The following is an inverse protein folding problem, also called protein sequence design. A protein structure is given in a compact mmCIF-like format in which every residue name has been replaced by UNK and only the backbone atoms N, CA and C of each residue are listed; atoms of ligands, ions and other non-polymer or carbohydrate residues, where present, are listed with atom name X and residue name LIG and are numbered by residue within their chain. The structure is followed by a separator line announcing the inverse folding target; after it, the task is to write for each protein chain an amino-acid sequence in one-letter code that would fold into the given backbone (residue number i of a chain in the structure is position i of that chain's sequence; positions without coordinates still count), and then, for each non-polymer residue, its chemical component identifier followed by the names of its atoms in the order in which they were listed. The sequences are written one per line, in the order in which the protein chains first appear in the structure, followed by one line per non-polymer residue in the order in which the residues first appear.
data_IF_730721361655
#
_entry.id   IF_730721361655
#
_cell.length_a   1.000
_cell.length_b   1.000
_cell.length_c   1.000
_cell.angle_alpha   90.00
_cell.angle_beta   90.00
_cell.angle_gamma   90.00
#
_symmetry.space_group_name_H-M   'P 1'
#
loop_
_entity.id
_entity.type
_entity.pdbx_description
1 polymer ?
#
# COMPACT_ATOMS: atom_id res chain seq x y z
N UNK A 1 38.92 38.32 6.31
CA UNK A 1 37.79 37.07 6.68
C UNK A 1 36.85 38.04 5.46
N UNK A 2 36.37 37.48 4.32
CA UNK A 2 35.06 38.35 3.34
C UNK A 2 34.03 38.33 4.08
N UNK A 3 33.50 39.38 4.20
CA UNK A 3 32.03 39.63 4.93
C UNK A 3 31.02 40.29 3.78
N UNK A 4 30.04 39.43 3.86
CA UNK A 4 29.25 39.99 3.02
C UNK A 4 27.77 40.70 3.34
N UNK A 5 27.07 41.44 2.28
CA UNK A 5 25.90 42.09 2.63
C UNK A 5 24.66 41.16 2.57
N UNK A 6 23.49 41.33 2.92
CA UNK A 6 22.20 40.60 2.77
C UNK A 6 21.70 40.38 1.59
N UNK A 7 22.40 41.41 0.39
CA UNK A 7 21.58 41.33 -0.64
C UNK A 7 22.81 40.10 -1.27
N UNK A 8 24.02 40.39 -1.37
CA UNK A 8 24.79 39.38 -2.04
C UNK A 8 24.86 38.16 -1.42
N UNK A 9 24.23 37.91 -0.31
CA UNK A 9 24.13 36.32 0.33
C UNK A 9 22.67 36.00 0.25
N UNK A 10 21.78 36.92 0.11
CA UNK A 10 20.81 37.19 -1.41
C UNK A 10 21.16 35.97 -2.63
N UNK A 11 21.56 36.76 -3.30
CA UNK A 11 22.59 36.44 -4.36
C UNK A 11 22.83 35.23 -4.67
N UNK A 12 23.83 34.96 -3.65
CA UNK A 12 24.84 33.97 -3.57
C UNK A 12 24.09 32.65 -3.12
N UNK A 13 22.52 32.71 -2.36
CA UNK A 13 21.98 31.53 -1.61
C UNK A 13 20.88 31.12 -2.59
N UNK A 14 20.36 32.38 -3.85
CA UNK A 14 19.08 31.87 -4.31
C UNK A 14 17.93 32.23 -3.20
N UNK A 15 18.51 32.68 -2.63
CA UNK A 15 16.89 33.12 -1.23
C UNK A 15 16.64 34.91 -1.52
N UNK A 16 15.27 34.93 -1.31
CA UNK A 16 14.61 36.50 -0.52
C UNK A 16 15.51 37.41 0.54
N UNK A 17 16.05 38.12 0.24
CA UNK A 17 16.58 38.83 1.53
C UNK A 17 15.95 39.43 2.93
N UNK A 18 14.54 39.11 2.73
CA UNK A 18 13.72 38.66 3.93
C UNK A 18 14.00 37.37 4.16
N UNK A 19 14.50 36.37 3.67
CA UNK A 19 14.60 35.19 4.11
C UNK A 19 15.90 35.33 5.46
N UNK A 20 17.09 35.81 4.99
CA UNK A 20 18.42 36.47 5.50
C UNK A 20 17.82 36.97 6.93
N UNK A 21 17.18 37.77 6.53
CA UNK A 21 16.69 38.81 7.47
C UNK A 21 15.96 37.98 8.92
N UNK A 22 15.25 37.43 8.13
CA UNK A 22 14.58 36.55 9.07
C UNK A 22 15.37 35.29 9.92
N UNK A 23 16.70 34.64 9.20
CA UNK A 23 17.51 33.93 10.20
C UNK A 23 18.67 34.70 10.88
N UNK A 24 18.92 36.02 10.47
CA UNK A 24 19.52 36.53 11.87
C UNK A 24 18.45 36.93 12.69
N UNK A 25 17.39 37.33 12.83
CA UNK A 25 16.39 37.31 13.68
C UNK A 25 16.36 36.40 14.77
N UNK A 26 16.60 34.81 14.19
CA UNK A 26 16.04 33.53 14.55
C UNK A 26 17.89 33.23 15.35
N UNK A 27 18.91 34.12 14.68
CA UNK A 27 19.80 33.51 15.73
C UNK A 27 20.75 32.60 14.94
N UNK A 28 20.55 32.21 13.73
CA UNK A 28 21.33 31.04 13.02
C UNK A 28 22.51 31.25 12.50
N UNK A 29 23.02 32.85 12.50
CA UNK A 29 23.63 33.28 11.80
C UNK A 29 24.33 34.14 13.23
N UNK A 30 25.12 33.63 13.75
CA UNK A 30 25.93 34.02 15.15
C UNK A 30 27.41 35.26 15.27
N UNK A 31 27.59 35.09 13.78
CA UNK A 31 28.65 36.16 13.41
C UNK A 31 28.18 37.15 12.69
N UNK A 32 26.47 37.91 12.30
CA UNK A 32 26.01 38.47 12.03
C UNK A 32 26.19 40.04 12.82
N UNK A 33 26.38 41.01 12.44
CA UNK A 33 26.66 41.74 13.17
C UNK A 33 26.46 43.54 12.24
N UNK A 34 25.21 44.01 12.79
CA UNK A 34 25.04 45.55 12.51
C UNK A 34 25.80 46.93 12.39
N UNK A 35 26.47 46.97 10.83
CA UNK A 35 27.72 48.16 10.97
C UNK A 35 26.77 49.16 11.16
N UNK A 36 26.20 49.81 10.38
CA UNK A 36 25.33 51.23 10.75
C UNK A 36 23.50 50.74 10.01
N UNK A 37 22.63 52.02 10.63
CA UNK A 37 21.74 52.06 9.65
C UNK A 37 21.81 52.26 8.59
N UNK A 38 22.74 53.11 7.80
CA UNK A 38 22.61 53.10 6.18
C UNK A 38 23.03 51.65 5.25
N UNK A 39 23.94 51.11 6.53
CA UNK A 39 25.15 50.03 6.21
C UNK A 39 24.57 48.68 6.00
N UNK A 40 23.99 48.64 6.71
CA UNK A 40 22.92 47.17 7.28
C UNK A 40 23.68 46.31 7.89
N UNK A 41 23.20 44.99 7.85
CA UNK A 41 23.42 43.79 8.34
C UNK A 41 24.76 43.44 7.55
N UNK A 42 26.26 42.54 8.01
CA UNK A 42 27.01 41.99 7.75
C UNK A 42 27.38 40.48 7.90
N UNK A 43 27.21 40.16 7.18
CA UNK A 43 27.69 38.34 7.57
C UNK A 43 28.99 37.71 7.06
N UNK A 44 29.57 36.99 8.24
CA UNK A 44 30.81 36.56 7.67
C UNK A 44 30.72 35.34 6.54
N UNK A 45 31.57 34.78 6.04
CA UNK A 45 31.97 33.74 4.90
C UNK A 45 31.80 32.41 6.04
N UNK A 46 32.23 32.34 6.76
CA UNK A 46 31.96 31.12 8.00
C UNK A 46 30.68 30.64 7.99
N UNK A 47 29.50 31.71 7.90
CA UNK A 47 28.14 31.45 8.56
C UNK A 47 27.35 30.83 7.78
N UNK A 48 27.66 31.14 6.13
CA UNK A 48 27.35 30.86 4.44
C UNK A 48 27.53 29.69 4.78
N UNK A 49 28.76 28.89 4.59
CA UNK A 49 29.24 27.65 5.10
C UNK A 49 28.37 26.70 5.81
N UNK A 50 27.82 26.67 6.77
CA UNK A 50 27.07 26.23 7.69
C UNK A 50 26.24 26.29 7.27
N UNK A 51 25.41 27.29 6.88
CA UNK A 51 23.93 27.35 5.78
C UNK A 51 23.77 26.58 4.62
N UNK A 52 25.10 26.42 4.31
CA UNK A 52 25.42 25.87 2.79
C UNK A 52 24.94 24.17 3.01
N UNK A 53 25.49 23.71 3.89
CA UNK A 53 25.23 22.07 4.50
C UNK A 53 24.13 22.05 5.11
N UNK A 54 23.27 23.51 5.82
CA UNK A 54 21.99 23.47 6.19
C UNK A 54 21.02 22.80 5.12
N UNK A 55 21.61 23.38 4.36
CA UNK A 55 20.07 23.91 2.81
C UNK A 55 20.44 23.16 2.45
N UNK A 56 21.64 22.23 2.30
CA UNK A 56 21.72 20.94 1.38
C UNK A 56 21.17 19.66 2.44
N UNK A 57 21.22 19.62 3.58
CA UNK A 57 20.34 18.26 4.55
C UNK A 57 18.81 19.30 4.13
N UNK A 58 18.52 20.27 4.56
CA UNK A 58 17.05 20.35 4.65
C UNK A 58 15.71 20.06 3.27
N UNK A 59 16.83 20.10 1.91
CA UNK A 59 16.45 19.85 0.74
C UNK A 59 16.67 18.62 0.40
N UNK A 60 17.37 17.63 1.00
CA UNK A 60 17.87 16.19 0.63
C UNK A 60 16.98 15.97 1.71
N UNK A 61 16.59 15.97 2.90
CA UNK A 61 16.27 15.07 3.87
C UNK A 61 14.67 14.52 3.50
N UNK A 62 13.86 15.96 2.70
CA UNK A 62 12.20 15.42 2.30
C UNK A 62 11.88 14.97 1.36
N UNK A 63 12.71 14.80 0.88
CA UNK A 63 12.53 14.25 -0.59
C UNK A 63 13.50 12.56 -1.07
N UNK A 64 14.25 12.92 -0.27
CA UNK A 64 15.71 11.41 -0.03
C UNK A 64 15.06 10.42 0.66
N UNK A 65 14.69 10.75 1.59
CA UNK A 65 13.77 9.88 2.65
C UNK A 65 12.85 9.30 2.16
N UNK A 66 11.96 9.59 1.93
CA UNK A 66 10.51 9.01 1.22
C UNK A 66 10.87 8.04 -0.25
N UNK A 67 11.97 8.53 -0.76
CA UNK A 67 12.09 7.54 -2.13
C UNK A 67 12.69 6.50 -1.57
N UNK A 68 13.95 6.58 -1.34
CA UNK A 68 14.44 5.78 -0.39
C UNK A 68 14.17 5.03 0.25
N UNK A 69 13.29 4.89 1.40
CA UNK A 69 12.08 4.11 2.51
C UNK A 69 11.66 3.79 1.40
N UNK A 70 10.55 3.93 0.55
CA UNK A 70 9.89 3.09 -0.47
C UNK A 70 10.63 2.13 -0.88
N UNK A 71 11.57 2.46 -1.83
CA UNK A 71 12.52 1.39 -2.30
C UNK A 71 13.16 0.50 -1.22
N UNK A 72 13.77 0.56 0.21
CA UNK A 72 13.71 -0.29 0.69
C UNK A 72 12.51 -1.19 1.56
N UNK A 73 11.47 -0.48 1.77
CA UNK A 73 10.06 -1.55 1.89
C UNK A 73 9.57 -2.28 0.94
N UNK A 74 10.02 -1.84 -0.60
CA UNK A 74 10.08 -3.36 -1.65
C UNK A 74 11.00 -3.94 -1.56
N UNK A 75 11.75 -4.08 -1.49
CA UNK A 75 13.15 -5.15 -0.92
C UNK A 75 12.93 -5.62 0.18
N UNK A 76 12.43 -5.21 1.46
CA UNK A 76 12.05 -5.94 2.61
C UNK A 76 10.69 -6.79 2.08
N UNK A 77 9.96 -6.77 1.46
CA UNK A 77 8.67 -7.06 0.98
C UNK A 77 8.89 -8.33 0.00
N UNK A 78 9.76 -8.26 -0.63
CA UNK A 78 10.79 -9.07 -1.23
C UNK A 78 11.30 -10.18 -0.63
N UNK A 79 12.56 -9.83 0.02
CA UNK A 79 13.02 -10.55 1.09
C UNK A 79 12.37 -11.36 1.88
N UNK A 80 11.04 -11.12 2.75
CA UNK A 80 9.96 -11.60 3.07
C UNK A 80 9.41 -12.49 2.71
N UNK A 81 9.11 -12.43 1.40
CA UNK A 81 8.34 -13.73 0.47
C UNK A 81 9.23 -14.51 0.45
N UNK A 82 10.31 -14.39 0.01
CA UNK A 82 11.24 -15.46 -0.56
C UNK A 82 11.58 -16.19 0.58
N UNK A 83 12.09 -15.53 2.08
CA UNK A 83 12.15 -16.13 3.26
C UNK A 83 10.97 -17.52 3.62
N UNK A 84 9.84 -17.04 3.35
CA UNK A 84 8.97 -18.10 3.56
C UNK A 84 8.18 -18.68 2.29
N UNK A 85 8.68 -18.28 1.13
CA UNK A 85 7.78 -19.44 0.09
C UNK A 85 9.17 -19.81 -0.57
N UNK A 86 10.27 -19.77 -0.15
CA UNK A 86 11.54 -20.19 -1.22
C UNK A 86 12.08 -19.64 -2.50
N UNK A 87 11.03 -19.21 -3.03
CA UNK A 87 10.94 -18.66 -4.14
C UNK A 87 10.39 -16.95 -4.17
N UNK A 88 10.67 -16.62 -5.34
CA UNK A 88 10.91 -14.72 -5.91
C UNK A 88 9.18 -14.79 -6.02
N UNK A 89 8.63 -13.13 -5.64
CA UNK A 89 7.53 -13.20 -5.62
C UNK A 89 7.87 -12.79 -7.14
N UNK A 90 6.08 -12.84 -8.07
CA UNK A 90 5.92 -12.07 -9.10
C UNK A 90 5.90 -10.46 -8.88
N UNK A 91 5.87 -9.98 -10.07
CA UNK A 91 5.89 -8.57 -9.81
C UNK A 91 4.28 -8.04 -9.19
N UNK A 92 3.52 -8.38 -10.01
CA UNK A 92 2.09 -8.28 -9.66
C UNK A 92 1.99 -8.47 -8.15
N UNK A 93 2.22 -9.32 -7.57
CA UNK A 93 1.86 -10.03 -6.04
C UNK A 93 3.06 -8.73 -5.24
N UNK A 94 4.16 -8.48 -5.41
CA UNK A 94 5.00 -7.55 -4.80
C UNK A 94 4.17 -6.18 -5.08
N UNK A 95 3.81 -5.72 -6.42
CA UNK A 95 2.92 -4.64 -6.25
C UNK A 95 1.83 -4.12 -5.28
N UNK A 96 1.23 -5.33 -5.22
CA UNK A 96 -0.37 -5.62 -4.61
C UNK A 96 0.67 -5.73 -2.84
N UNK A 97 1.96 -6.53 -2.21
CA UNK A 97 2.28 -6.37 -0.99
C UNK A 97 2.64 -5.11 -0.88
N UNK A 98 3.34 -3.84 -1.80
CA UNK A 98 3.64 -3.21 -1.43
C UNK A 98 3.15 -1.94 -1.30
N UNK A 99 1.38 -2.44 -1.60
CA UNK A 99 0.30 -1.26 -1.38
C UNK A 99 -0.35 -1.47 -0.08
N UNK A 100 -0.35 -3.28 0.16
CA UNK A 100 -0.74 -3.80 1.67
C UNK A 100 0.17 -3.32 2.44
N UNK A 101 1.80 -2.78 2.40
CA UNK A 101 2.23 -2.83 3.79
C UNK A 101 3.16 -3.77 4.48
N UNK A 102 4.54 -3.69 4.50
CA UNK A 102 5.59 -4.45 5.15
C UNK A 102 4.20 -5.18 6.43
N UNK A 103 4.49 -4.40 7.67
CA UNK A 103 3.64 -5.28 8.41
C UNK A 103 2.35 -6.48 8.31
N UNK A 104 1.50 -5.67 7.34
CA UNK A 104 0.18 -6.73 7.32
C UNK A 104 0.83 -7.71 6.05
N UNK A 105 1.58 -7.45 5.38
CA UNK A 105 2.74 -8.93 4.50
C UNK A 105 3.31 -9.67 5.33
N UNK A 106 3.97 -9.21 6.16
CA UNK A 106 4.29 -10.32 7.22
C UNK A 106 3.18 -11.37 8.13
N UNK A 107 1.98 -10.69 8.51
CA UNK A 107 1.22 -11.42 9.14
C UNK A 107 0.63 -12.28 8.16
N UNK A 108 0.55 -12.15 6.48
CA UNK A 108 -0.02 -13.40 5.99
C UNK A 108 1.18 -14.07 5.43
N UNK A 109 1.92 -13.62 5.70
CA UNK A 109 2.93 -15.07 5.42
C UNK A 109 3.11 -16.06 6.36
N UNK A 110 2.75 -14.95 7.77
CA UNK A 110 2.68 -16.21 8.98
C UNK A 110 1.65 -16.89 8.96
N UNK A 111 0.70 -16.31 8.89
CA UNK A 111 -0.37 -17.38 8.49
C UNK A 111 -0.40 -18.41 7.62
N UNK A 112 0.50 -18.34 6.83
CA UNK A 112 0.58 -19.12 5.54
C UNK A 112 1.19 -20.15 5.73
N UNK A 113 2.63 -20.06 7.04
CA UNK A 113 3.56 -20.82 8.01
C UNK A 113 2.78 -21.68 8.27
N UNK A 114 1.97 -21.13 9.67
CA UNK A 114 1.01 -21.61 10.32
C UNK A 114 0.02 -22.62 9.91
N UNK A 115 -0.80 -22.50 8.67
CA UNK A 115 -1.60 -23.52 7.85
C UNK A 115 -0.96 -24.96 8.36
N UNK A 116 -1.82 -25.60 8.21
CA UNK A 116 -1.58 -27.40 8.72
C UNK A 116 -0.80 -27.73 7.37
N UNK A 117 -1.47 -27.21 6.10
CA UNK A 117 -0.63 -28.08 5.46
C UNK A 117 -0.41 -26.99 4.42
N UNK A 118 0.75 -27.32 3.59
CA UNK A 118 1.73 -26.74 3.02
C UNK A 118 1.14 -25.99 1.47
N UNK A 119 0.83 -24.83 1.14
CA UNK A 119 0.18 -23.84 0.56
C UNK A 119 1.21 -24.51 -0.93
N UNK A 120 0.19 -24.61 -2.12
CA UNK A 120 0.98 -24.96 -2.91
C UNK A 120 0.97 -23.75 -4.19
N UNK A 121 0.33 -22.89 -4.03
CA UNK A 121 0.04 -21.40 -4.68
C UNK A 121 -0.11 -20.73 -3.61
N UNK A 122 1.04 -20.35 -3.40
CA UNK A 122 1.29 -18.73 -2.56
C UNK A 122 0.49 -17.16 -2.93
N UNK A 123 0.67 -17.51 -4.10
CA UNK A 123 0.05 -15.76 -4.95
C UNK A 123 -1.41 -15.76 -4.82
N UNK A 124 -1.97 -17.51 -5.20
CA UNK A 124 -3.31 -17.24 -4.60
C UNK A 124 -4.50 -17.33 -3.33
N UNK A 125 -3.13 -17.51 -2.22
CA UNK A 125 -3.84 -17.51 -0.57
C UNK A 125 -3.18 -15.57 -0.24
N UNK A 126 -1.69 -15.21 -0.56
CA UNK A 126 -2.20 -14.18 -0.30
C UNK A 126 -3.35 -13.77 -0.77
N UNK A 127 -3.78 -13.08 -1.83
CA UNK A 127 -4.94 -12.41 -2.63
C UNK A 127 -6.17 -12.75 -2.00
N UNK A 128 -6.30 -14.31 -1.50
CA UNK A 128 -7.54 -14.55 -0.63
C UNK A 128 -7.39 -14.29 0.63
N UNK A 129 -6.53 -14.10 1.22
CA UNK A 129 -6.08 -13.48 2.73
C UNK A 129 -6.37 -12.10 2.83
N UNK A 130 -6.30 -11.26 1.75
CA UNK A 130 -6.05 -9.94 1.79
C UNK A 130 -7.77 -9.69 1.30
N UNK A 131 -8.68 -10.46 0.73
CA UNK A 131 -9.64 -10.10 0.04
C UNK A 131 -10.69 -10.52 1.23
N UNK A 132 -10.18 -11.55 2.40
CA UNK A 132 -11.27 -11.78 3.44
C UNK A 132 -10.33 -11.49 4.65
N UNK A 133 -9.33 -10.33 4.73
CA UNK A 133 -8.76 -9.93 5.64
C UNK A 133 -8.33 -10.49 6.94
N UNK A 134 -8.12 -11.65 6.68
CA UNK A 134 -7.54 -12.51 7.73
C UNK A 134 -6.36 -12.00 8.55
N UNK A 135 -6.31 -12.47 9.89
CA UNK A 135 -5.59 -12.24 11.11
C UNK A 135 -4.78 -12.95 11.78
N UNK A 136 -3.89 -13.12 12.34
CA UNK A 136 -2.74 -13.95 12.57
C UNK A 136 -3.06 -14.66 14.25
N UNK A 137 -4.35 -14.08 14.59
CA UNK A 137 -4.60 -15.13 15.52
C UNK A 137 -6.24 -15.41 15.46
N UNK A 138 -6.81 -15.33 14.39
CA UNK A 138 -7.37 -15.97 13.01
C UNK A 138 -7.06 -16.87 12.41
N UNK A 139 -6.91 -18.40 13.52
CA UNK A 139 -6.26 -19.63 12.23
C UNK A 139 -7.22 -19.54 11.67
N UNK A 140 -6.78 -20.57 10.30
CA UNK A 140 -7.51 -20.23 9.17
C UNK A 140 -8.01 -21.93 9.13
N UNK A 141 -9.66 -21.38 9.58
CA UNK A 141 -10.46 -22.76 9.39
C UNK A 141 -10.72 -23.03 7.81
N UNK A 142 -10.24 -23.97 7.77
CA UNK A 142 -10.59 -24.75 6.61
C UNK A 142 -12.27 -24.72 6.49
N UNK A 143 -12.87 -23.81 5.39
CA UNK A 143 -14.34 -23.69 5.41
C UNK A 143 -14.02 -25.03 4.36
N UNK A 144 -15.45 -25.70 4.80
CA UNK A 144 -15.70 -26.94 3.93
C UNK A 144 -16.72 -26.54 2.72
N UNK A 145 -15.85 -26.82 1.59
CA UNK A 145 -16.70 -26.23 0.56
C UNK A 145 -18.21 -26.83 0.55
N UNK A 146 -19.16 -25.51 1.03
CA UNK A 146 -20.59 -26.11 0.99
C UNK A 146 -20.70 -26.91 -0.55
N UNK A 147 -21.14 -28.31 -0.43
CA UNK A 147 -22.27 -28.92 -1.60
C UNK A 147 -22.65 -28.19 -1.88
N UNK A 148 -22.53 -27.09 -3.38
CA UNK A 148 -23.59 -26.34 -3.70
C UNK A 148 -24.54 -27.42 -4.92
N UNK A 149 -24.39 -28.59 -4.67
CA UNK A 149 -24.62 -29.48 -5.55
C UNK A 149 -25.81 -29.78 -5.09
N UNK A 150 -26.25 -30.45 -3.58
CA UNK A 150 -27.39 -30.58 -3.41
C UNK A 150 -28.40 -30.43 -3.21
N UNK A 151 -27.97 -28.62 -3.55
CA UNK A 151 -29.72 -27.84 -3.14
C UNK A 151 -30.56 -28.49 -4.49
N UNK A 152 -29.73 -28.95 -5.84
CA UNK A 152 -30.88 -28.72 -6.88
C UNK A 152 -31.31 -30.47 -7.07
N UNK A 153 -30.68 -31.41 -6.13
CA UNK A 153 -31.20 -33.09 -5.74
C UNK A 153 -32.22 -32.28 -5.06
N UNK A 154 -32.56 -31.96 -4.07
CA UNK A 154 -33.62 -32.06 -3.13
C UNK A 154 -35.07 -31.39 -4.25
N UNK A 155 -34.68 -30.81 -5.66
CA UNK A 155 -35.77 -30.11 -6.18
C UNK A 155 -36.60 -31.05 -7.16
N UNK A 156 -35.50 -32.15 -7.20
CA UNK A 156 -35.86 -33.34 -8.31
C UNK A 156 -36.57 -34.17 -7.65
N UNK A 157 -36.32 -34.71 -6.53
CA UNK A 157 -37.01 -35.68 -5.79
C UNK A 157 -38.64 -35.38 -5.73
N UNK A 158 -38.71 -34.24 -4.99
CA UNK A 158 -39.90 -33.60 -4.83
C UNK A 158 -40.87 -33.66 -5.69
N UNK A 159 -39.89 -33.09 -7.47
CA UNK A 159 -40.63 -33.07 -8.34
C UNK A 159 -41.28 -34.60 -8.98
N UNK A 160 -40.65 -35.50 -8.72
CA UNK A 160 -40.58 -36.88 -9.38
C UNK A 160 -41.53 -37.49 -8.36
N UNK A 161 -41.69 -37.38 -7.38
CA UNK A 161 -43.22 -37.67 -6.10
C UNK A 161 -44.29 -37.24 -6.85
N UNK A 162 -44.16 -35.93 -7.28
CA UNK A 162 -45.74 -35.61 -7.48
C UNK A 162 -46.31 -35.95 -8.89
N UNK A 163 -45.65 -36.71 -9.92
CA UNK A 163 -46.05 -37.17 -11.11
C UNK A 163 -46.04 -38.35 -10.85
N UNK A 164 -45.79 -39.46 -9.83
CA UNK A 164 -45.97 -40.94 -9.66
C UNK A 164 -47.29 -40.59 -8.99
N UNK A 165 -47.74 -39.90 -8.08
CA UNK A 165 -49.17 -39.91 -7.41
C UNK A 165 -50.17 -39.42 -8.52
N UNK A 166 -50.14 -39.10 -10.01
CA UNK A 166 -50.99 -38.93 -10.45
C UNK A 166 -51.67 -39.90 -11.78
N UNK A 167 -50.54 -41.29 -11.95
CA UNK A 167 -51.27 -41.80 -12.75
C UNK A 167 -52.44 -42.85 -13.08
N UNK A 168 -53.16 -42.46 -11.66
CA UNK A 168 -54.89 -43.76 -11.54
C UNK A 168 -55.91 -42.47 -11.61
N UNK A 169 -56.04 -41.07 -12.35
CA UNK A 169 -57.15 -40.39 -12.61
C UNK A 169 -57.27 -40.26 -14.12
N UNK A 170 -57.89 -40.59 -14.92
CA UNK A 170 -58.39 -40.15 -16.20
C UNK A 170 -59.31 -39.15 -16.08
N UNK A 171 -58.35 -38.27 -16.77
CA UNK A 171 -59.19 -36.97 -17.27
C UNK A 171 -58.82 -36.16 -18.54
N UNK A 172 -60.34 -36.68 -19.59
CA UNK A 172 -60.28 -36.39 -21.14
C UNK A 172 -59.96 -35.03 -21.28
N UNK A 173 -58.88 -34.83 -21.97
CA UNK A 173 -58.22 -33.63 -22.73
C UNK A 173 -59.63 -32.98 -23.59
N UNK A 174 -59.77 -32.07 -23.67
CA UNK A 174 -60.53 -31.40 -25.53
C UNK A 174 -59.59 -31.66 -26.41
N UNK A 175 -59.38 -32.19 -27.17
CA UNK A 175 -58.39 -31.73 -28.34
C UNK A 175 -59.26 -30.18 -28.87
N UNK A 176 -58.25 -29.34 -29.05
CA UNK A 176 -58.71 -27.98 -29.96
C UNK A 176 -57.72 -28.23 -31.40
N UNK A 177 -58.16 -28.48 -32.69
CA UNK A 177 -57.15 -29.32 -34.07
C UNK A 177 -57.14 -27.34 -34.18
N UNK A 178 -56.35 -27.39 -34.21
CA UNK A 178 -55.27 -25.39 -34.24
C UNK A 178 -55.03 -25.72 -35.96
N UNK A 179 -55.18 -26.77 -36.98
CA UNK A 179 -54.71 -26.95 -38.18
C UNK A 179 -55.76 -27.57 -38.84
N UNK A 180 -56.56 -26.69 -39.25
CA UNK A 180 -57.91 -27.09 -40.67
C UNK A 180 -57.28 -25.42 -41.52
N UNK A 181 -56.90 -25.31 -42.03
CA UNK A 181 -56.94 -24.59 -43.84
C UNK A 181 -56.64 -25.04 -45.03
#
# INVERSE_FOLDING_TARGET
MKEYTVKEVADLTGKHEETIKRWIRAGKLPNSYRNSDKEGWRILESDLLKLNNVISINKTEQQVDEINSKSDETELVKLAYKAVTLTSPTDEILSILSVVGIKRTLEILLIMQQSATKVKNPDGFIRKAIRENWSPTSTPLKMPRKQSKRVYELSQHEYEEQFNTVENQQSKIPFYNWLEN
#
